data_IF_736343307492
#
_entry.id   IF_736343307492
#
_cell.length_a   1.000
_cell.length_b   1.000
_cell.length_c   1.000
_cell.angle_alpha   90.00
_cell.angle_beta   90.00
_cell.angle_gamma   90.00
#
_symmetry.space_group_name_H-M   'P 1'
#
loop_
_entity.id
_entity.type
_entity.pdbx_description
1 polymer ?
#
# COMPACT_ATOMS: atom_id res chain seq x y z
N UNK A 1 -15.84 -10.85 -29.54
CA UNK A 1 -15.22 -9.13 -28.71
C UNK A 1 -14.19 -9.46 -28.33
N UNK A 2 -13.01 -8.74 -28.83
CA UNK A 2 -11.71 -8.86 -28.51
C UNK A 2 -11.54 -8.01 -27.13
N UNK A 3 -11.28 -8.57 -26.10
CA UNK A 3 -10.72 -7.38 -25.05
C UNK A 3 -9.71 -6.37 -25.17
N UNK A 4 -10.33 -5.17 -24.57
CA UNK A 4 -8.77 -4.09 -24.92
C UNK A 4 -8.39 -4.34 -23.89
N UNK A 5 -6.57 -4.71 -24.21
CA UNK A 5 -5.80 -4.59 -22.90
C UNK A 5 -4.72 -3.61 -22.37
N UNK A 6 -4.70 -2.96 -21.29
CA UNK A 6 -3.59 -2.03 -21.04
C UNK A 6 -2.19 -1.82 -22.26
N UNK A 7 -2.20 -0.86 -22.47
CA UNK A 7 -0.76 -0.91 -23.08
C UNK A 7 0.43 -0.12 -22.44
N UNK A 8 1.73 -0.25 -22.29
CA UNK A 8 2.60 0.38 -21.45
C UNK A 8 2.39 1.86 -20.59
N UNK A 9 1.65 2.58 -21.64
CA UNK A 9 1.44 4.10 -21.28
C UNK A 9 0.31 4.03 -20.22
N UNK A 10 -0.12 3.40 -20.33
CA UNK A 10 -1.63 2.83 -19.02
C UNK A 10 -0.90 2.23 -17.60
N UNK A 11 -0.10 1.49 -17.35
CA UNK A 11 0.58 1.18 -16.43
C UNK A 11 1.88 2.17 -16.30
N UNK A 12 2.21 3.37 -16.88
CA UNK A 12 3.18 3.98 -16.66
C UNK A 12 2.41 5.46 -15.48
N UNK A 13 0.69 5.09 -16.38
CA UNK A 13 -0.26 6.85 -15.31
C UNK A 13 -0.50 5.66 -13.87
N UNK A 14 -0.92 4.32 -14.10
CA UNK A 14 -1.27 3.83 -13.02
C UNK A 14 0.07 3.88 -12.28
N UNK A 15 0.94 3.36 -12.39
CA UNK A 15 1.87 3.37 -11.43
C UNK A 15 2.62 4.84 -10.78
N UNK A 16 2.17 5.75 -11.59
CA UNK A 16 2.76 7.05 -11.23
C UNK A 16 1.57 7.66 -10.37
N UNK A 17 -0.13 7.18 -10.99
CA UNK A 17 -1.18 7.60 -10.07
C UNK A 17 -1.38 7.14 -8.53
N UNK A 18 -1.28 5.61 -9.13
CA UNK A 18 -0.74 5.19 -7.39
C UNK A 18 0.03 5.55 -6.39
N UNK A 19 1.10 6.06 -7.24
CA UNK A 19 2.37 7.00 -6.01
C UNK A 19 1.61 8.13 -5.75
N UNK A 20 0.96 9.02 -6.42
CA UNK A 20 -0.14 9.89 -5.57
C UNK A 20 0.43 11.01 -6.46
N UNK A 21 0.45 11.02 -7.31
CA UNK A 21 1.30 11.85 -8.64
C UNK A 21 -0.60 12.58 -9.02
N UNK A 22 -0.94 13.96 -9.09
CA UNK A 22 -1.57 14.65 -9.63
C UNK A 22 -1.73 14.27 -11.23
N UNK A 23 -2.93 14.84 -12.13
CA UNK A 23 -2.69 14.03 -13.47
C UNK A 23 -2.26 15.54 -14.14
N UNK A 24 -1.64 16.42 -13.93
CA UNK A 24 -0.50 17.63 -14.49
C UNK A 24 0.53 16.78 -14.12
N UNK A 25 1.02 16.71 -12.55
CA UNK A 25 2.59 15.52 -12.57
C UNK A 25 2.90 14.74 -13.72
N UNK A 26 1.29 13.52 -13.55
CA UNK A 26 1.48 12.56 -14.40
C UNK A 26 1.77 13.33 -15.94
N UNK A 27 1.20 14.00 -16.58
CA UNK A 27 1.42 14.15 -17.74
C UNK A 27 2.71 14.97 -17.94
N UNK A 28 3.92 15.66 -17.22
CA UNK A 28 4.87 16.63 -17.25
C UNK A 28 5.59 14.99 -17.22
N UNK A 29 5.60 14.96 -16.51
CA UNK A 29 6.51 13.10 -16.31
C UNK A 29 7.12 12.38 -17.42
N UNK A 30 5.41 12.06 -18.47
CA UNK A 30 5.61 11.39 -19.29
C UNK A 30 5.93 12.15 -20.52
N UNK A 31 5.66 13.32 -20.84
CA UNK A 31 5.78 14.11 -21.97
C UNK A 31 4.63 13.92 -22.63
N UNK A 32 2.75 14.15 -21.94
CA UNK A 32 1.79 13.78 -22.31
C UNK A 32 0.47 15.00 -22.14
N UNK A 33 -0.10 15.26 -22.78
CA UNK A 33 -1.37 16.23 -22.44
C UNK A 33 -2.52 15.51 -21.31
N UNK A 34 -2.63 16.22 -20.50
CA UNK A 34 -3.13 16.49 -19.22
C UNK A 34 -4.40 15.79 -19.39
N UNK A 35 -4.85 16.39 -20.32
CA UNK A 35 -6.76 15.60 -20.53
C UNK A 35 -6.05 14.05 -21.31
N UNK A 36 -4.82 13.63 -22.03
CA UNK A 36 -4.69 12.47 -22.04
C UNK A 36 -5.03 11.20 -21.07
N UNK A 37 -4.31 12.02 -19.79
CA UNK A 37 -3.76 11.31 -18.68
C UNK A 37 -5.68 11.05 -18.11
N UNK A 38 -6.23 12.19 -17.82
CA UNK A 38 -7.63 12.24 -17.87
C UNK A 38 -8.57 11.04 -18.18
N UNK A 39 -8.59 11.22 -19.25
CA UNK A 39 -9.32 10.38 -20.02
C UNK A 39 -8.58 8.75 -20.24
N UNK A 40 -7.61 8.19 -20.16
CA UNK A 40 -6.90 6.91 -19.47
C UNK A 40 -7.14 6.73 -18.69
N UNK A 41 -7.13 7.19 -17.72
CA UNK A 41 -7.62 6.77 -16.34
C UNK A 41 -8.94 6.34 -15.91
N UNK A 42 -9.90 6.92 -16.92
CA UNK A 42 -11.54 6.31 -16.85
C UNK A 42 -11.78 5.65 -17.36
N UNK A 43 -10.50 4.60 -18.62
CA UNK A 43 -10.98 3.41 -18.82
C UNK A 43 -11.04 2.16 -18.15
N UNK A 44 -11.62 1.50 -18.64
CA UNK A 44 -11.26 -0.08 -17.61
C UNK A 44 -10.46 -1.12 -17.35
N UNK A 45 -9.40 -0.64 -18.43
CA UNK A 45 -8.50 -1.07 -18.08
C UNK A 45 -7.00 -0.70 -17.85
N UNK A 46 -7.07 0.61 -17.23
CA UNK A 46 -6.21 1.24 -16.86
C UNK A 46 -6.69 1.18 -15.34
N UNK A 47 -8.08 1.41 -14.90
CA UNK A 47 -8.90 1.18 -13.82
C UNK A 47 -8.25 0.09 -13.05
N UNK A 48 -8.21 -1.11 -14.33
CA UNK A 48 -8.24 -2.49 -13.58
C UNK A 48 -6.62 -2.69 -12.95
N UNK A 49 -6.05 -1.61 -14.08
CA UNK A 49 -4.05 -1.35 -13.23
C UNK A 49 -3.59 -1.32 -12.39
N UNK A 50 -4.61 -0.07 -12.38
CA UNK A 50 -4.31 0.94 -10.86
C UNK A 50 -4.92 0.08 -9.88
N UNK A 51 -6.19 -0.65 -9.98
CA UNK A 51 -6.64 -1.57 -8.69
C UNK A 51 -5.84 -3.17 -8.38
N UNK A 52 -4.70 -3.65 -9.50
CA UNK A 52 -3.81 -4.35 -9.25
C UNK A 52 -2.99 -3.80 -8.94
N UNK A 53 -1.71 -2.54 -9.01
CA UNK A 53 -0.56 -2.17 -8.35
C UNK A 53 -0.96 -1.63 -7.07
N UNK A 54 -2.33 -1.20 -7.18
CA UNK A 54 -2.47 -1.08 -5.09
C UNK A 54 -3.07 -2.27 -3.82
N UNK A 55 -3.86 -3.29 -5.10
CA UNK A 55 -3.35 -4.65 -4.45
C UNK A 55 -2.10 -5.40 -3.95
N UNK A 56 -1.00 -5.03 -4.64
CA UNK A 56 0.66 -5.30 -4.66
C UNK A 56 1.03 -4.90 -3.57
N UNK A 57 1.02 -3.33 -3.70
CA UNK A 57 1.49 -2.73 -2.30
C UNK A 57 0.44 -2.50 -1.26
N UNK A 58 -0.56 -3.01 -1.14
CA UNK A 58 -1.57 -3.32 0.23
C UNK A 58 -0.84 -4.84 1.01
N UNK A 59 -0.98 -5.59 -0.46
CA UNK A 59 -0.33 -6.74 0.30
C UNK A 59 1.12 -7.00 0.67
N UNK A 60 2.13 -6.11 -0.03
CA UNK A 60 3.48 -5.92 0.30
C UNK A 60 3.17 -5.16 1.78
N UNK A 61 2.68 -4.16 2.62
CA UNK A 61 2.52 -3.57 3.38
C UNK A 61 2.07 -4.46 4.23
N UNK A 62 1.01 -5.06 4.34
CA UNK A 62 0.46 -5.81 5.28
C UNK A 62 1.40 -7.41 6.07
N UNK A 63 1.77 -7.48 4.53
CA UNK A 63 3.34 -8.68 4.96
C UNK A 63 4.18 -8.14 6.17
N UNK A 64 4.81 -6.75 5.55
CA UNK A 64 5.50 -5.90 6.41
C UNK A 64 5.76 -5.28 7.65
N UNK A 65 3.89 -5.25 7.91
CA UNK A 65 3.44 -5.07 9.28
C UNK A 65 2.96 -6.50 10.36
N UNK A 66 3.10 -7.64 9.48
CA UNK A 66 3.03 -8.72 10.28
C UNK A 66 4.28 -9.33 10.70
N UNK A 67 5.24 -9.32 9.90
CA UNK A 67 7.01 -9.26 10.10
C UNK A 67 7.21 -8.59 11.47
N UNK A 68 7.10 -7.22 11.09
CA UNK A 68 7.43 -6.05 12.58
C UNK A 68 6.94 -6.45 13.95
N UNK A 69 5.42 -6.69 13.33
CA UNK A 69 4.41 -7.40 14.51
C UNK A 69 5.44 -8.58 15.33
N UNK A 70 5.51 -9.50 14.26
CA UNK A 70 6.25 -10.14 14.85
C UNK A 70 8.05 -9.97 16.13
N UNK A 71 8.51 -8.92 15.39
CA UNK A 71 10.00 -8.91 15.64
C UNK A 71 9.35 -8.20 17.24
N UNK A 72 8.44 -7.63 17.15
CA UNK A 72 8.24 -6.70 18.06
C UNK A 72 7.42 -7.95 19.65
N UNK A 73 6.69 -8.48 18.95
CA UNK A 73 6.19 -9.58 20.34
C UNK A 73 7.63 -10.38 20.70
N UNK A 74 8.30 -10.70 20.17
CA UNK A 74 9.38 -11.91 20.16
C UNK A 74 10.29 -10.36 21.12
N UNK A 75 10.23 -9.34 21.05
CA UNK A 75 11.45 -8.61 21.87
C UNK A 75 10.36 -8.45 23.16
N UNK A 76 9.22 -8.56 23.30
CA UNK A 76 8.31 -8.20 24.22
C UNK A 76 8.53 -9.74 25.57
N UNK A 77 7.93 -10.30 24.72
CA UNK A 77 8.46 -11.61 25.14
C UNK A 77 9.95 -11.87 26.20
N UNK A 78 10.59 -11.48 25.93
CA UNK A 78 11.90 -11.47 26.46
C UNK A 78 11.89 -10.80 27.38
N UNK A 79 11.39 -9.24 27.70
CA UNK A 79 11.56 -8.17 28.50
C UNK A 79 10.39 -8.95 29.54
N UNK A 80 9.40 -9.72 29.32
CA UNK A 80 8.48 -10.02 29.90
C UNK A 80 9.03 -11.28 31.22
N UNK A 81 9.90 -12.08 30.62
CA UNK A 81 10.35 -13.21 30.94
C UNK A 81 11.59 -12.57 31.91
N UNK A 82 12.30 -11.41 31.59
CA UNK A 82 12.98 -10.69 32.47
C UNK A 82 12.90 -9.98 33.28
N UNK A 83 11.81 -10.24 33.58
CA UNK A 83 10.79 -9.00 34.61
C UNK A 83 10.88 -7.08 34.01
N UNK A 84 11.30 -7.59 33.39
CA UNK A 84 11.49 -5.53 33.00
C UNK A 84 10.09 -4.59 31.96
N UNK A 85 9.04 -5.41 32.97
CA UNK A 85 7.75 -4.73 31.73
C UNK A 85 6.68 -4.55 33.28
N UNK A 86 6.84 -3.37 33.13
CA UNK A 86 5.44 -2.60 34.44
C UNK A 86 4.17 -2.93 33.11
N UNK A 87 3.06 -3.10 33.98
CA UNK A 87 1.48 -3.65 33.98
C UNK A 87 1.00 -2.71 33.17
N UNK A 88 1.76 -1.06 33.06
CA UNK A 88 1.05 0.00 32.06
C UNK A 88 1.68 -0.56 31.10
N UNK A 89 3.37 -0.70 30.96
CA UNK A 89 4.00 -0.94 29.52
C UNK A 89 3.26 -2.30 29.09
N UNK A 90 2.76 -3.06 29.36
CA UNK A 90 2.13 -4.26 29.03
C UNK A 90 0.52 -3.96 28.52
N UNK A 91 -0.49 -3.50 29.12
CA UNK A 91 -1.49 -2.90 28.89
C UNK A 91 -0.96 -2.15 27.07
N UNK A 92 0.05 -0.91 26.85
CA UNK A 92 -0.33 -0.38 26.34
C UNK A 92 0.43 -0.87 24.83
N UNK A 93 1.33 -1.87 24.92
CA UNK A 93 1.85 -3.29 24.04
C UNK A 93 0.54 -3.94 23.72
N UNK A 94 -0.36 -4.45 24.57
CA UNK A 94 -1.90 -5.02 23.76
C UNK A 94 -2.80 -4.32 23.45
N UNK A 95 -2.54 -3.35 23.57
CA UNK A 95 -3.48 -2.17 22.95
C UNK A 95 -2.86 -1.87 21.62
N UNK A 96 -1.50 -1.98 21.08
CA UNK A 96 -1.11 -1.59 20.06
C UNK A 96 -2.02 -3.01 19.33
N UNK A 97 -1.15 -4.54 19.65
CA UNK A 97 -1.63 -5.90 19.24
C UNK A 97 -2.98 -5.84 18.79
N UNK A 98 -4.46 -5.28 19.96
CA UNK A 98 -5.49 -5.18 19.22
C UNK A 98 -5.62 -4.81 18.11
N UNK A 99 -5.25 -3.31 18.36
CA UNK A 99 -5.47 -2.82 16.95
C UNK A 99 -4.74 -3.07 15.49
N UNK A 100 -3.90 -3.64 15.83
CA UNK A 100 -3.10 -3.88 14.38
C UNK A 100 -3.83 -5.42 13.88
N UNK A 101 -4.96 -6.11 14.75
CA UNK A 101 -5.44 -7.33 14.31
C UNK A 101 -6.62 -7.09 13.89
N UNK A 102 -7.50 -6.35 14.42
CA UNK A 102 -8.48 -5.63 14.01
C UNK A 102 -9.01 -5.45 12.66
N UNK A 103 -8.04 -5.36 12.02
CA UNK A 103 -8.02 -4.56 10.70
C UNK A 103 -8.58 -5.67 9.62
#
# INVERSE_FOLDING_TARGET
>A
MEEIKPDNKDFRIAELHVEGLSNPQIADALGINRSTVYRRLQTPQCKAVVNEIRNIYHNSLIARLHNLAAKVITAYEKKVLDGDVTAGELNGFLRVLSNLFII
#
